data_IF_273527924197
#
_entry.id   IF_273527924197
#
_cell.length_a   1.000
_cell.length_b   1.000
_cell.length_c   1.000
_cell.angle_alpha   90.00
_cell.angle_beta   90.00
_cell.angle_gamma   90.00
#
_symmetry.space_group_name_H-M   'P 1'
#
loop_
_entity.id
_entity.type
_entity.pdbx_description
1 polymer ?
#
# COMPACT_ATOMS: atom_id res chain seq x y z
N UNK A 1 23.26 20.29 12.36
CA UNK A 1 23.20 18.95 13.04
C UNK A 1 21.45 18.73 12.96
N UNK A 2 20.50 19.60 13.56
CA UNK A 2 19.11 19.29 13.47
C UNK A 2 18.92 18.90 12.21
N UNK A 3 19.20 19.76 11.06
CA UNK A 3 18.38 18.95 9.59
C UNK A 3 18.90 17.62 9.43
N UNK A 4 20.05 17.03 9.86
CA UNK A 4 20.47 15.61 9.95
C UNK A 4 19.28 14.87 10.73
N UNK A 5 19.40 15.04 11.69
CA UNK A 5 18.16 14.66 12.92
C UNK A 5 16.88 14.39 12.52
N UNK A 6 16.57 15.56 11.84
CA UNK A 6 15.14 15.54 11.10
C UNK A 6 15.33 14.66 9.78
N UNK A 7 16.19 14.58 8.87
CA UNK A 7 16.25 13.07 8.02
C UNK A 7 16.26 12.39 8.17
N UNK A 8 16.98 11.67 9.32
CA UNK A 8 17.04 9.96 10.21
C UNK A 8 15.92 9.55 10.14
N UNK A 9 15.02 10.81 11.22
CA UNK A 9 13.77 10.95 11.69
C UNK A 9 12.64 10.37 10.25
N UNK A 10 12.77 11.34 9.46
CA UNK A 10 11.81 11.10 8.03
C UNK A 10 12.03 10.20 7.75
N UNK A 11 12.90 9.53 7.57
CA UNK A 11 13.88 7.51 6.98
C UNK A 11 12.52 6.99 8.04
N UNK A 12 12.92 7.03 8.99
CA UNK A 12 12.61 5.86 10.10
C UNK A 12 10.64 5.92 9.80
N UNK A 13 10.13 7.25 10.32
CA UNK A 13 8.71 7.45 9.60
C UNK A 13 8.07 7.09 8.64
N UNK A 14 8.89 7.03 7.32
CA UNK A 14 8.32 6.24 6.25
C UNK A 14 8.81 4.67 6.03
N UNK A 15 9.76 4.28 6.62
CA UNK A 15 9.74 2.97 6.99
C UNK A 15 8.10 2.57 7.80
N UNK A 16 7.80 3.29 8.88
CA UNK A 16 6.80 2.48 9.39
C UNK A 16 5.58 2.89 8.82
N UNK A 17 5.61 3.77 7.57
CA UNK A 17 4.34 3.67 6.78
C UNK A 17 3.73 5.01 7.49
N UNK A 18 4.06 6.37 7.85
CA UNK A 18 3.52 7.06 8.81
C UNK A 18 4.03 8.59 7.64
N UNK A 19 3.35 8.75 6.09
CA UNK A 19 4.25 9.31 5.15
C UNK A 19 3.80 10.78 5.04
N UNK A 20 2.77 11.07 6.48
CA UNK A 20 2.38 12.22 6.53
C UNK A 20 3.55 13.04 7.51
N UNK A 21 3.98 11.96 8.43
CA UNK A 21 5.20 12.68 9.14
C UNK A 21 6.19 12.97 9.05
N UNK A 22 6.33 11.91 7.94
CA UNK A 22 7.90 11.75 6.76
C UNK A 22 8.33 12.52 6.55
N UNK A 23 6.90 13.44 5.60
CA UNK A 23 6.98 14.60 4.96
C UNK A 23 7.43 15.89 5.67
N UNK A 24 6.61 15.53 6.53
CA UNK A 24 6.90 17.13 7.41
C UNK A 24 8.03 17.26 7.83
N UNK A 25 9.40 16.22 8.33
CA UNK A 25 10.10 16.63 8.52
C UNK A 25 11.46 16.41 7.58
N UNK A 26 10.90 16.10 6.47
CA UNK A 26 12.08 15.89 5.05
C UNK A 26 11.59 17.58 4.58
N UNK A 27 10.24 17.89 4.48
CA UNK A 27 10.39 19.46 4.54
C UNK A 27 11.15 20.56 4.94
N UNK A 28 10.84 20.08 6.89
CA UNK A 28 12.35 20.80 7.44
C UNK A 28 13.85 20.58 7.22
N UNK A 29 13.66 19.32 7.06
CA UNK A 29 15.16 19.21 6.47
C UNK A 29 15.78 19.68 5.55
N UNK A 30 14.92 19.99 4.35
CA UNK A 30 15.14 20.41 2.90
C UNK A 30 15.24 22.15 2.65
N UNK A 31 14.78 22.63 3.59
CA UNK A 31 14.74 23.94 3.83
C UNK A 31 16.21 24.38 4.84
N UNK A 32 16.45 23.61 5.54
CA UNK A 32 17.77 23.93 6.26
C UNK A 32 18.96 23.74 5.83
N UNK A 33 18.67 22.48 4.77
CA UNK A 33 19.99 22.01 3.57
C UNK A 33 19.92 22.93 2.19
N UNK A 34 19.05 23.03 2.11
CA UNK A 34 19.04 23.72 0.54
C UNK A 34 20.09 25.01 0.84
N UNK A 35 20.51 25.86 1.75
CA UNK A 35 21.43 26.78 1.27
C UNK A 35 22.76 26.11 1.56
N UNK A 36 23.16 24.96 2.21
CA UNK A 36 23.95 24.41 2.88
C UNK A 36 25.16 23.47 1.64
N UNK A 37 23.98 22.45 1.65
CA UNK A 37 24.78 21.39 1.06
C UNK A 37 23.77 20.61 -0.05
N UNK A 38 23.79 21.06 -1.72
CA UNK A 38 23.03 20.48 -3.10
C UNK A 38 22.87 18.82 -2.76
N UNK A 39 23.50 18.59 -2.73
CA UNK A 39 23.47 16.66 -2.76
C UNK A 39 22.48 16.42 -1.29
N UNK A 40 22.87 16.74 -0.17
CA UNK A 40 21.82 16.04 0.89
C UNK A 40 20.32 16.74 0.48
N UNK A 41 20.29 17.73 -0.04
CA UNK A 41 18.90 18.98 -0.35
C UNK A 41 18.34 18.08 -1.50
N UNK A 42 19.20 17.45 -2.49
CA UNK A 42 18.67 16.53 -3.39
C UNK A 42 17.76 15.19 -2.93
N UNK A 43 18.72 14.61 -2.40
CA UNK A 43 18.66 13.56 -1.29
C UNK A 43 16.59 13.97 -0.69
N UNK A 44 16.73 14.83 0.06
CA UNK A 44 15.77 14.86 0.72
C UNK A 44 14.63 15.24 0.21
N UNK A 45 14.79 16.17 -0.90
CA UNK A 45 13.74 16.30 -2.23
C UNK A 45 13.52 14.88 -2.56
N UNK A 46 14.12 14.00 -2.72
CA UNK A 46 13.73 13.01 -3.57
C UNK A 46 12.65 11.91 -2.33
N UNK A 47 13.07 12.19 -1.08
CA UNK A 47 12.26 11.32 -0.50
C UNK A 47 10.67 11.72 -0.11
N UNK A 48 10.79 13.47 -0.09
CA UNK A 48 9.93 14.39 0.32
C UNK A 48 8.57 13.90 -0.96
N UNK A 49 8.90 13.82 -2.14
CA UNK A 49 8.69 13.32 -3.39
C UNK A 49 7.77 11.60 -3.29
N UNK A 50 8.71 11.13 -3.00
CA UNK A 50 8.52 9.91 -3.11
C UNK A 50 7.41 9.48 -1.42
N UNK A 51 7.40 10.11 -0.31
CA UNK A 51 6.01 10.13 0.42
C UNK A 51 5.05 10.93 0.23
N UNK A 52 4.85 11.73 -0.62
CA UNK A 52 3.81 12.48 -1.71
C UNK A 52 3.44 11.02 -1.95
N UNK A 53 3.94 10.52 -3.14
CA UNK A 53 3.53 9.35 -4.14
C UNK A 53 2.76 8.28 -3.37
N UNK A 54 3.60 7.89 -2.09
CA UNK A 54 3.20 6.72 -1.45
C UNK A 54 1.84 6.76 -0.93
N UNK A 55 1.91 7.97 -0.38
CA UNK A 55 0.39 8.76 0.28
C UNK A 55 -0.71 9.11 -0.48
N UNK A 56 -0.46 8.68 -1.83
CA UNK A 56 -0.86 8.79 -2.53
C UNK A 56 -1.67 10.53 -3.33
N UNK A 57 -0.78 11.06 -3.30
CA UNK A 57 -1.22 12.25 -3.38
C UNK A 57 0.37 12.76 -4.54
N UNK A 58 -0.01 12.20 -5.62
CA UNK A 58 0.51 12.03 -6.58
C UNK A 58 0.58 13.48 -7.60
N UNK A 59 -0.70 14.25 -7.36
CA UNK A 59 -1.02 15.17 -7.94
C UNK A 59 -0.83 16.60 -7.47
N UNK A 60 -0.02 16.60 -5.99
CA UNK A 60 1.01 17.59 -5.51
C UNK A 60 2.62 17.40 -6.04
N UNK A 61 2.78 16.65 -6.63
CA UNK A 61 4.56 16.30 -7.16
C UNK A 61 4.59 17.50 -8.10
N UNK A 62 3.89 17.64 -8.94
CA UNK A 62 4.34 18.73 -9.99
C UNK A 62 4.19 20.51 -9.09
N UNK A 63 3.39 21.06 -7.87
CA UNK A 63 3.49 22.18 -7.59
C UNK A 63 4.57 22.02 -6.94
N UNK A 64 5.10 20.69 -6.39
CA UNK A 64 6.09 21.26 -5.31
C UNK A 64 7.81 20.88 -5.95
N UNK A 65 7.87 20.29 -7.21
CA UNK A 65 8.73 20.80 -8.15
C UNK A 65 9.25 22.22 -8.54
N UNK A 66 7.49 22.46 -9.04
CA UNK A 66 7.69 23.94 -9.23
C UNK A 66 7.84 25.25 -8.31
N UNK A 67 8.12 24.42 -7.19
CA UNK A 67 8.32 25.23 -5.85
C UNK A 67 9.64 26.48 -6.35
N UNK A 68 9.27 27.51 -5.72
CA UNK A 68 10.36 28.50 -5.96
C UNK A 68 12.18 27.89 -5.51
N UNK A 69 12.05 26.81 -3.99
CA UNK A 69 13.51 26.03 -3.95
C UNK A 69 13.87 25.00 -4.77
N UNK A 70 12.86 24.27 -5.19
CA UNK A 70 12.54 22.99 -5.76
C UNK A 70 13.23 23.16 -7.41
N UNK A 71 12.84 24.05 -8.08
CA UNK A 71 13.58 24.39 -9.04
C UNK A 71 14.81 24.64 -9.14
N UNK A 72 15.59 24.94 -8.65
CA UNK A 72 16.86 25.19 -8.34
C UNK A 72 17.47 23.66 -8.31
N UNK A 73 16.55 22.16 -7.74
CA UNK A 73 17.05 21.04 -8.22
C UNK A 73 17.02 20.32 -9.12
N UNK A 74 16.31 20.91 -10.38
CA UNK A 74 15.44 20.12 -11.51
C UNK A 74 16.65 19.76 -12.01
N UNK A 75 16.36 18.18 -12.14
CA UNK A 75 17.46 17.03 -12.75
C UNK A 75 16.87 15.90 -13.13
N UNK A 76 17.50 14.92 -13.55
CA UNK A 76 16.73 13.89 -14.25
C UNK A 76 16.43 12.74 -12.95
N UNK A 77 16.41 12.63 -12.17
CA UNK A 77 15.97 12.19 -10.33
C UNK A 77 14.52 12.79 -10.43
N UNK A 78 14.39 14.28 -10.27
CA UNK A 78 13.14 14.88 -10.28
C UNK A 78 12.09 14.42 -11.20
N UNK A 79 12.50 14.59 -12.34
CA UNK A 79 11.98 13.66 -14.00
C UNK A 79 11.55 12.66 -13.50
N UNK A 80 12.22 11.14 -13.01
CA UNK A 80 11.62 10.42 -12.65
C UNK A 80 10.89 10.13 -11.46
N UNK A 81 11.21 10.94 -10.76
CA UNK A 81 9.80 10.99 -9.63
C UNK A 81 8.35 11.63 -10.05
N UNK A 82 8.65 12.79 -11.42
CA UNK A 82 7.71 13.32 -11.53
C UNK A 82 6.82 12.00 -12.71
N UNK A 83 7.69 11.34 -13.54
CA UNK A 83 7.35 10.06 -14.68
C UNK A 83 6.42 9.11 -13.67
N UNK A 84 7.04 8.91 -12.37
CA UNK A 84 6.20 7.83 -11.66
C UNK A 84 5.08 8.24 -10.80
N UNK A 85 5.33 9.50 -10.49
CA UNK A 85 3.61 9.98 -10.28
C UNK A 85 2.71 10.33 -11.04
N UNK A 86 3.05 11.28 -12.42
CA UNK A 86 1.94 10.52 -13.50
C UNK A 86 1.84 9.20 -13.83
N UNK A 87 2.33 8.11 -13.67
CA UNK A 87 2.11 6.64 -13.84
C UNK A 87 0.92 6.36 -12.91
N UNK A 88 1.33 6.64 -11.59
CA UNK A 88 0.56 6.49 -10.23
C UNK A 88 -0.69 7.22 -10.28
N UNK A 89 -0.78 8.40 -10.57
CA UNK A 89 -2.03 9.12 -10.93
C UNK A 89 -2.84 8.44 -11.92
N UNK A 90 -2.10 8.36 -13.34
CA UNK A 90 -3.26 7.49 -14.24
C UNK A 90 -3.28 5.70 -14.01
N UNK A 91 -2.86 5.25 -12.56
CA UNK A 91 -2.68 4.00 -12.39
C UNK A 91 -2.43 3.06 -13.10
N UNK A 92 -1.44 3.49 -14.05
CA UNK A 92 -1.25 2.66 -15.02
C UNK A 92 0.76 1.91 -15.05
N UNK A 93 0.59 0.43 -14.92
CA UNK A 93 1.11 -0.38 -14.59
C UNK A 93 2.66 -0.19 -15.67
N UNK A 94 2.06 0.09 -17.30
CA UNK A 94 2.91 -0.06 -17.92
C UNK A 94 3.65 1.24 -18.42
N UNK A 95 2.99 2.40 -17.67
CA UNK A 95 4.15 3.40 -17.77
C UNK A 95 4.83 3.46 -16.71
N UNK A 96 4.34 2.98 -15.47
CA UNK A 96 5.09 2.98 -13.68
C UNK A 96 6.60 1.52 -14.84
N UNK A 97 5.81 0.35 -15.20
CA UNK A 97 7.41 -0.34 -15.80
C UNK A 97 8.35 0.32 -16.42
N UNK A 98 7.49 1.72 -17.67
CA UNK A 98 8.28 1.92 -18.56
C UNK A 98 8.98 3.20 -18.10
N UNK A 99 8.80 3.86 -16.86
CA UNK A 99 9.24 4.92 -15.83
C UNK A 99 10.52 3.80 -15.22
N UNK A 100 9.69 2.77 -14.79
CA UNK A 100 11.53 2.03 -14.12
C UNK A 100 12.30 1.25 -14.83
N UNK A 101 12.03 1.28 -15.80
CA UNK A 101 13.30 1.19 -16.37
C UNK A 101 14.12 1.72 -16.82
N UNK A 102 13.77 3.06 -17.85
CA UNK A 102 14.01 4.40 -18.24
C UNK A 102 14.99 4.87 -16.96
N UNK A 103 14.62 4.94 -15.66
CA UNK A 103 15.34 5.73 -15.02
C UNK A 103 15.87 5.21 -14.11
N UNK A 104 16.05 3.51 -13.87
CA UNK A 104 16.94 2.36 -13.10
C UNK A 104 18.02 2.62 -12.70
N UNK A 105 18.97 3.13 -13.21
CA UNK A 105 20.32 3.78 -12.96
C UNK A 105 20.37 5.12 -11.90
N UNK A 106 19.11 5.44 -11.80
CA UNK A 106 19.14 6.69 -10.54
C UNK A 106 18.06 6.04 -9.26
N UNK A 107 17.49 5.51 -9.67
CA UNK A 107 16.16 4.74 -8.55
C UNK A 107 16.45 3.57 -7.94
N UNK A 108 17.72 2.81 -8.86
CA UNK A 108 18.25 1.30 -7.92
C UNK A 108 19.70 1.60 -6.89
N UNK A 109 19.97 3.13 -7.39
CA UNK A 109 20.85 3.71 -6.34
C UNK A 109 20.75 3.68 -4.95
N UNK A 110 19.47 4.05 -4.62
CA UNK A 110 19.14 4.34 -3.21
C UNK A 110 18.24 2.84 -2.76
N UNK A 111 18.22 2.54 -1.76
CA UNK A 111 17.72 1.33 -1.04
C UNK A 111 16.59 1.72 -0.60
N UNK A 112 15.94 2.68 -0.44
CA UNK A 112 14.92 3.22 0.33
C UNK A 112 14.64 3.58 -0.65
N UNK A 113 14.38 4.17 -1.43
CA UNK A 113 13.47 4.63 -3.17
C UNK A 113 12.99 2.80 -3.17
N UNK A 114 14.21 2.11 -3.38
CA UNK A 114 13.90 1.19 -3.86
C UNK A 114 13.01 0.31 -3.18
N UNK A 115 12.83 0.11 -1.93
CA UNK A 115 12.00 -0.27 -1.37
C UNK A 115 10.17 0.16 -1.37
N UNK A 116 10.44 1.34 -1.01
CA UNK A 116 9.10 1.99 -1.59
C UNK A 116 8.55 2.57 -2.86
N UNK A 117 9.24 2.02 -3.91
CA UNK A 117 8.76 1.96 -5.11
C UNK A 117 8.47 -0.29 -5.29
N UNK A 118 9.32 -0.86 -4.96
CA UNK A 118 7.99 -2.20 -4.72
C UNK A 118 6.87 -2.41 -3.58
N UNK A 119 6.72 -1.09 -3.13
CA UNK A 119 5.73 -1.45 -2.24
C UNK A 119 4.52 -0.70 -2.77
N UNK A 120 5.12 0.77 -3.68
CA UNK A 120 3.82 1.58 -4.40
C UNK A 120 3.66 0.69 -6.21
N UNK A 121 4.07 -0.25 -6.19
CA UNK A 121 4.09 -1.29 -7.51
C UNK A 121 3.22 -2.49 -7.13
N UNK A 122 3.45 -3.03 -5.60
CA UNK A 122 2.41 -3.96 -5.09
C UNK A 122 1.09 -3.03 -5.00
N UNK A 123 1.12 -2.05 -4.26
CA UNK A 123 -0.39 -1.44 -4.31
C UNK A 123 -1.01 -1.39 -5.13
N UNK A 124 -0.51 -0.76 -6.27
CA UNK A 124 -0.56 -0.49 -7.40
C UNK A 124 -1.57 -1.55 -8.36
N UNK A 125 -0.57 -2.27 -8.34
CA UNK A 125 -0.67 -4.19 -8.86
C UNK A 125 -2.44 -4.58 -7.98
N UNK A 126 -2.45 -4.67 -6.81
CA UNK A 126 -3.51 -5.17 -6.30
C UNK A 126 -4.70 -3.95 -6.08
N UNK A 127 -4.53 -2.82 -6.35
CA UNK A 127 -5.83 -1.51 -6.53
C UNK A 127 -6.22 -1.64 -8.31
N UNK A 128 -5.51 -2.42 -9.28
CA UNK A 128 -5.59 -2.77 -10.23
C UNK A 128 -6.58 -3.87 -10.58
N UNK A 129 -6.30 -5.00 -9.58
CA UNK A 129 -6.66 -6.15 -9.25
C UNK A 129 -7.69 -6.15 -9.08
N UNK A 130 -8.25 -5.19 -7.67
CA UNK A 130 -9.48 -5.31 -7.13
C UNK A 130 -10.51 -4.77 -7.72
N UNK A 131 -10.01 -3.79 -8.78
CA UNK A 131 -10.76 -2.50 -9.93
C UNK A 131 -11.33 -4.14 -10.89
N UNK A 132 -10.38 -4.86 -11.57
CA UNK A 132 -10.87 -5.97 -12.56
C UNK A 132 -11.64 -6.51 -11.99
N UNK A 133 -11.53 -7.42 -10.74
CA UNK A 133 -12.38 -8.26 -9.95
C UNK A 133 -13.88 -8.02 -9.56
N UNK A 134 -14.16 -6.99 -9.11
CA UNK A 134 -15.24 -5.87 -8.58
C UNK A 134 -16.23 -6.36 -9.01
N UNK A 135 -16.35 -6.15 -10.32
CA UNK A 135 -17.66 -6.38 -10.72
C UNK A 135 -17.76 -7.77 -11.84
N UNK A 136 -17.10 -9.08 -11.37
CA UNK A 136 -17.34 -10.58 -11.52
C UNK A 136 -17.57 -11.36 -10.51
N UNK A 137 -18.38 -11.80 -10.58
CA UNK A 137 -18.37 -13.03 -9.31
C UNK A 137 -17.48 -14.10 -10.07
N UNK A 138 -17.41 -14.69 -11.36
CA UNK A 138 -16.52 -15.44 -12.14
C UNK A 138 -15.30 -15.04 -12.67
N UNK A 139 -14.02 -15.00 -12.62
CA UNK A 139 -12.96 -14.58 -13.79
C UNK A 139 -12.53 -15.73 -13.90
N UNK A 140 -11.85 -15.29 -15.44
CA UNK A 140 -10.87 -16.20 -15.44
C UNK A 140 -9.37 -16.12 -15.38
N UNK A 141 -8.44 -16.52 -15.21
CA UNK A 141 -7.22 -16.01 -14.64
C UNK A 141 -6.56 -15.12 -15.98
N UNK A 142 -6.57 -15.86 -16.69
CA UNK A 142 -6.08 -15.99 -18.59
C UNK A 142 -6.21 -14.64 -18.79
N UNK A 143 -7.59 -14.35 -18.58
CA UNK A 143 -8.39 -13.19 -19.04
C UNK A 143 -7.14 -11.49 -18.40
N UNK A 144 -7.23 -12.02 -16.59
CA UNK A 144 -6.45 -10.85 -15.97
C UNK A 144 -5.23 -10.80 -16.21
N UNK A 145 -4.61 -12.01 -16.54
CA UNK A 145 -3.23 -11.60 -16.79
C UNK A 145 -3.02 -11.23 -18.47
N UNK A 146 -3.76 -11.15 -19.26
CA UNK A 146 -3.91 -10.69 -20.88
C UNK A 146 -3.83 -9.10 -20.72
N UNK A 147 -4.68 -8.94 -19.42
CA UNK A 147 -5.09 -7.23 -19.13
C UNK A 147 -3.93 -7.05 -19.07
N UNK A 148 -3.62 -7.28 -17.62
CA UNK A 148 -2.47 -6.97 -16.97
C UNK A 148 -1.36 -6.72 -17.86
N UNK A 149 -1.15 -7.61 -18.46
CA UNK A 149 0.10 -7.51 -18.82
C UNK A 149 1.22 -8.55 -18.94
N UNK A 150 1.01 -9.52 -17.59
CA UNK A 150 1.97 -10.12 -16.77
C UNK A 150 1.68 -11.41 -16.58
N UNK A 151 2.72 -12.39 -16.86
CA UNK A 151 2.76 -13.97 -16.85
C UNK A 151 1.79 -14.40 -15.68
N UNK A 152 0.80 -15.29 -16.27
CA UNK A 152 -0.37 -16.27 -14.93
C UNK A 152 0.46 -16.82 -13.95
N UNK A 153 1.38 -17.20 -14.10
CA UNK A 153 2.12 -17.73 -12.08
C UNK A 153 2.25 -16.41 -11.24
N UNK A 154 2.66 -15.80 -12.17
CA UNK A 154 2.71 -14.02 -10.79
C UNK A 154 1.46 -13.41 -10.26
N UNK A 155 0.52 -13.84 -11.64
CA UNK A 155 -0.77 -13.13 -11.03
C UNK A 155 -1.71 -14.25 -9.99
N UNK A 156 -1.61 -15.36 -10.68
CA UNK A 156 -2.07 -16.38 -9.39
C UNK A 156 -1.44 -16.27 -7.89
N UNK A 157 -0.39 -16.42 -7.82
CA UNK A 157 0.52 -16.20 -6.79
C UNK A 157 -0.05 -15.15 -5.74
N UNK A 158 -0.27 -13.80 -6.91
CA UNK A 158 -0.58 -12.61 -6.20
C UNK A 158 -2.06 -12.52 -5.65
N UNK A 159 -3.10 -13.06 -6.29
CA UNK A 159 -4.29 -12.94 -6.02
C UNK A 159 -4.41 -14.50 -4.64
N UNK A 160 -3.48 -15.68 -4.87
CA UNK A 160 -3.85 -16.15 -3.23
C UNK A 160 -3.09 -15.19 -2.62
N UNK A 161 -1.91 -14.82 -2.68
CA UNK A 161 -1.67 -13.62 -1.81
C UNK A 161 -2.52 -12.59 -0.38
N UNK A 162 -3.26 -12.12 -2.18
CA UNK A 162 -4.19 -10.83 -1.85
C UNK A 162 -5.80 -11.66 -0.85
N UNK A 163 -6.27 -12.87 -1.42
CA UNK A 163 -7.07 -13.63 -0.69
C UNK A 163 -6.48 -14.24 1.09
N UNK A 164 -5.09 -14.51 1.10
CA UNK A 164 -5.10 -14.74 2.55
C UNK A 164 -4.61 -13.55 3.36
N UNK A 165 -4.56 -12.27 3.06
CA UNK A 165 -4.68 -11.23 2.96
C UNK A 165 -6.12 -10.29 3.64
N UNK A 166 -6.93 -11.22 3.34
CA UNK A 166 -7.99 -10.73 3.96
C UNK A 166 -8.67 -9.24 2.83
N UNK A 167 -8.10 -9.29 1.42
CA UNK A 167 -8.39 -7.90 0.86
C UNK A 167 -10.16 -8.03 -0.12
N UNK A 168 -10.07 -8.91 -0.32
CA UNK A 168 -11.35 -9.85 -1.03
C UNK A 168 -11.62 -11.29 -0.56
N UNK A 169 -13.42 -11.73 -0.83
CA UNK A 169 -12.84 -13.20 -0.62
C UNK A 169 -13.29 -13.81 -1.62
N UNK A 170 -12.62 -14.65 -2.18
CA UNK A 170 -12.56 -15.47 -3.28
C UNK A 170 -11.95 -16.87 -3.51
N UNK A 171 -11.94 -17.85 -4.29
CA UNK A 171 -11.19 -19.61 -4.49
C UNK A 171 -11.20 -18.67 -5.59
N UNK A 172 -9.63 -19.58 -5.29
CA UNK A 172 -8.39 -20.14 -6.94
C UNK A 172 -8.81 -21.39 -7.28
N UNK A 173 -10.05 -21.63 -8.44
CA UNK A 173 -9.84 -22.53 -8.75
C UNK A 173 -8.97 -22.73 -9.99
N UNK A 174 -7.38 -23.43 -9.48
CA UNK A 174 -6.60 -24.19 -10.23
C UNK A 174 -6.77 -24.89 -11.31
N UNK A 175 -7.59 -26.18 -11.55
CA UNK A 175 -8.05 -26.60 -12.44
C UNK A 175 -8.72 -26.37 -13.35
N UNK A 176 -9.56 -25.22 -13.18
CA UNK A 176 -10.42 -25.03 -14.21
C UNK A 176 -9.70 -23.55 -14.64
N UNK A 177 -8.68 -22.52 -13.94
CA UNK A 177 -8.24 -21.39 -14.57
C UNK A 177 -9.34 -20.48 -13.80
N UNK A 178 -9.71 -20.43 -12.61
CA UNK A 178 -11.25 -19.57 -12.76
C UNK A 178 -11.03 -18.92 -11.35
N UNK A 179 -11.10 -17.80 -11.07
CA UNK A 179 -10.98 -16.77 -9.79
C UNK A 179 -12.67 -16.71 -9.24
N UNK A 180 -13.26 -17.33 -8.31
CA UNK A 180 -14.37 -17.27 -8.11
C UNK A 180 -14.39 -15.83 -6.73
N UNK A 181 -14.77 -15.14 -6.63
CA UNK A 181 -15.33 -14.08 -5.48
C UNK A 181 -16.54 -13.80 -5.59
N UNK A 182 -16.56 -13.89 -4.19
CA UNK A 182 -18.06 -14.25 -2.93
C UNK A 182 -18.40 -12.66 -2.66
N UNK A 183 -19.12 -11.82 -2.65
CA UNK A 183 -19.57 -11.08 -2.20
C UNK A 183 -19.33 -11.24 -0.72
N UNK A 184 -18.64 -10.50 0.17
CA UNK A 184 -18.70 -10.53 1.72
C UNK A 184 -20.01 -10.70 2.31
N UNK A 185 -19.78 -12.41 3.31
CA UNK A 185 -21.12 -12.72 3.73
C UNK A 185 -21.21 -11.85 5.11
N UNK A 186 -22.21 -11.14 4.74
CA UNK A 186 -23.06 -10.42 5.80
C UNK A 186 -22.85 -10.88 7.31
N UNK A 187 -22.26 -10.98 8.13
CA UNK A 187 -22.52 -11.38 8.97
C UNK A 187 -23.72 -11.24 9.93
N UNK A 188 -24.53 -12.40 9.55
CA UNK A 188 -25.81 -11.86 10.30
C UNK A 188 -26.01 -11.95 11.65
N UNK A 189 -26.41 -10.89 11.98
CA UNK A 189 -26.73 -10.18 13.32
C UNK A 189 -27.00 -11.17 13.84
N UNK A 190 -27.88 -12.01 13.57
CA UNK A 190 -28.73 -12.58 14.48
C UNK A 190 -28.40 -14.35 14.72
N UNK A 191 -27.61 -14.30 14.09
CA UNK A 191 -26.27 -15.36 14.30
C UNK A 191 -25.68 -15.64 15.62
N UNK A 192 -24.41 -14.58 15.53
CA UNK A 192 -24.08 -13.92 16.54
C UNK A 192 -24.26 -13.22 17.62
N UNK A 193 -25.80 -13.10 17.63
CA UNK A 193 -27.01 -12.91 18.89
C UNK A 193 -27.64 -14.64 19.67
N UNK A 194 -27.74 -15.29 18.39
CA UNK A 194 -28.26 -16.42 19.02
C UNK A 194 -26.78 -17.23 19.27
N UNK A 195 -25.83 -17.42 19.04
CA UNK A 195 -24.76 -17.90 19.41
C UNK A 195 -24.30 -17.30 21.02
N UNK A 196 -24.51 -15.92 21.19
CA UNK A 196 -24.67 -15.31 22.73
C UNK A 196 -25.37 -15.82 23.55
N UNK A 197 -26.78 -16.06 23.56
CA UNK A 197 -27.94 -16.27 23.91
C UNK A 197 -27.33 -17.79 24.47
N UNK A 198 -26.94 -18.44 23.72
CA UNK A 198 -26.51 -19.92 24.14
C UNK A 198 -25.56 -20.10 25.03
N UNK A 199 -24.15 -19.12 24.58
CA UNK A 199 -23.28 -19.15 25.85
C UNK A 199 -23.90 -18.44 27.33
N UNK A 200 -25.01 -17.65 27.40
CA UNK A 200 -25.21 -17.20 28.59
C UNK A 200 -26.38 -18.14 29.09
N UNK A 201 -27.12 -18.71 28.39
CA UNK A 201 -27.89 -19.97 28.94
C UNK A 201 -26.96 -20.77 29.27
N UNK A 202 -25.54 -21.58 28.56
CA UNK A 202 -24.74 -22.18 29.56
C UNK A 202 -23.79 -22.32 30.68
N UNK A 203 -23.86 -20.24 30.96
CA UNK A 203 -23.59 -19.79 32.22
C UNK A 203 -24.59 -19.70 33.09
N UNK A 204 -25.66 -19.80 32.85
CA UNK A 204 -26.80 -19.73 33.85
C UNK A 204 -27.16 -20.82 34.40
N UNK A 205 -27.10 -22.07 33.52
CA UNK A 205 -26.93 -23.78 33.94
C UNK A 205 -25.91 -23.74 34.89
N UNK A 206 -24.84 -23.11 34.48
CA UNK A 206 -23.80 -23.37 35.25
C UNK A 206 -23.57 -23.58 36.59
N UNK A 207 -24.30 -21.64 36.51
CA UNK A 207 -24.39 -20.93 38.14
C UNK A 207 -25.76 -21.41 38.89
N UNK A 208 -26.63 -22.36 38.39
CA UNK A 208 -27.87 -22.79 39.09
C UNK A 208 -27.08 -24.40 39.28
N UNK A 209 -26.32 -24.56 38.63
CA UNK A 209 -25.30 -25.82 39.67
C UNK A 209 -25.17 -25.56 40.39
N UNK A 210 -23.99 -24.70 40.64
CA UNK A 210 -23.09 -24.75 41.82
C UNK A 210 -24.12 -23.80 42.50
N UNK A 211 -25.43 -23.58 42.79
CA UNK A 211 -26.34 -22.92 43.63
C UNK A 211 -26.86 -23.97 44.09
N UNK A 212 -27.38 -25.31 43.54
CA UNK A 212 -27.68 -26.41 44.06
C UNK A 212 -27.44 -27.22 44.46
N UNK A 213 -25.85 -27.52 44.10
CA UNK A 213 -24.89 -27.93 45.10
C UNK A 213 -24.66 -27.17 46.57
N UNK A 214 -24.46 -26.18 46.73
CA UNK A 214 -24.38 -25.21 47.46
C UNK A 214 -25.76 -25.48 49.04
N UNK A 215 -26.94 -25.98 47.92
CA UNK A 215 -28.38 -25.99 48.66
C UNK A 215 -28.19 -27.42 49.62
N UNK A 216 -27.59 -28.40 49.18
CA UNK A 216 -27.80 -29.93 49.25
C UNK A 216 -27.10 -30.27 50.34
N UNK A 217 -26.09 -29.40 50.96
CA UNK A 217 -25.10 -29.29 51.93
C UNK A 217 -25.47 -28.90 53.42
#
# INVERSE_FOLDING_TARGET
MQANIDHMSGILHAEERDYKTAYSYFFEAFEALAPIDKTEALACLKYMLLSKIANGHSADVPVIVNGKNAIKFSGIDVEALKAIAKAHDKRSLELFQAATAQYAAQLVQDPLIKHHLGLLYENLLESNLIKIIQPYSCVEISHVATLIKLPLPQVETKLSQMILDHKFHGILDQGRGQLIVYESATEDKTYAAGLGVIQNVGNVVGTLFRRADKLSL
#
